data_IF_026315830214
#
_entry.id   IF_026315830214
#
_cell.length_a   1.000
_cell.length_b   1.000
_cell.length_c   1.000
_cell.angle_alpha   90.00
_cell.angle_beta   90.00
_cell.angle_gamma   90.00
#
_symmetry.space_group_name_H-M   'P 1'
#
loop_
_entity.id
_entity.type
_entity.pdbx_description
1 polymer ?
#
# COMPACT_ATOMS: atom_id res chain seq x y z
N UNK A 1 -7.79 -22.88 -10.41
CA UNK A 1 -8.12 -21.92 -10.91
C UNK A 1 -7.52 -21.83 -12.32
N UNK A 2 -8.21 -21.17 -13.64
CA UNK A 2 -7.48 -21.40 -14.87
C UNK A 2 -6.17 -20.38 -15.07
N UNK A 3 -4.95 -20.80 -15.30
CA UNK A 3 -4.28 -19.94 -15.34
C UNK A 3 -4.28 -18.78 -16.29
N UNK A 4 -4.95 -18.51 -17.39
CA UNK A 4 -4.81 -17.23 -18.12
C UNK A 4 -5.90 -16.29 -17.18
N UNK A 5 -7.05 -17.13 -16.21
CA UNK A 5 -8.22 -15.94 -15.29
C UNK A 5 -6.81 -15.52 -14.32
N UNK A 6 -5.99 -16.48 -13.84
CA UNK A 6 -4.87 -15.92 -12.90
C UNK A 6 -4.19 -14.72 -13.26
N UNK A 7 -3.66 -14.82 -14.90
CA UNK A 7 -2.66 -13.79 -15.14
C UNK A 7 -3.56 -12.47 -15.65
N UNK A 8 -5.35 -12.69 -15.91
CA UNK A 8 -5.71 -11.65 -15.86
C UNK A 8 -5.79 -11.13 -14.52
N UNK A 9 -6.07 -11.37 -13.62
CA UNK A 9 -6.39 -10.98 -12.15
C UNK A 9 -4.63 -10.33 -11.82
N UNK A 10 -3.44 -10.86 -12.07
CA UNK A 10 -2.65 -10.37 -11.99
C UNK A 10 -2.43 -8.81 -12.61
N UNK A 11 -2.27 -9.01 -13.97
CA UNK A 11 -2.36 -7.66 -14.99
C UNK A 11 -3.12 -6.37 -14.34
N UNK A 12 -4.48 -7.07 -14.04
CA UNK A 12 -5.42 -6.09 -13.61
C UNK A 12 -4.90 -5.27 -12.25
N UNK A 13 -4.49 -6.31 -11.35
CA UNK A 13 -3.63 -5.72 -10.25
C UNK A 13 -2.27 -5.13 -10.00
N UNK A 14 -1.66 -5.51 -11.21
CA UNK A 14 -0.35 -4.38 -12.03
C UNK A 14 -1.13 -3.00 -12.40
N UNK A 15 -1.68 -3.25 -13.41
CA UNK A 15 -2.26 -1.84 -13.74
C UNK A 15 -2.66 -1.19 -12.39
N UNK A 16 -3.07 -1.48 -11.51
CA UNK A 16 -3.88 -0.65 -10.09
C UNK A 16 -3.00 0.01 -9.47
N UNK A 17 -1.47 -1.33 -9.29
CA UNK A 17 -0.30 -0.78 -8.74
C UNK A 17 0.32 0.63 -9.29
N UNK A 18 0.43 0.19 -10.47
CA UNK A 18 1.22 1.46 -11.07
C UNK A 18 0.83 2.55 -11.54
N UNK A 19 -0.43 2.93 -12.19
CA UNK A 19 -1.11 4.03 -11.87
C UNK A 19 -1.21 4.43 -10.70
N UNK A 20 -1.32 4.28 -9.65
CA UNK A 20 -1.25 5.00 -8.35
C UNK A 20 -0.16 6.04 -8.17
N UNK A 21 1.26 5.94 -9.03
CA UNK A 21 1.80 6.54 -8.64
C UNK A 21 1.77 7.97 -9.95
N UNK A 22 0.43 7.92 -10.93
CA UNK A 22 0.78 8.72 -12.10
C UNK A 22 0.39 10.17 -11.69
N UNK A 23 -1.13 10.29 -10.51
CA UNK A 23 -1.53 11.36 -10.08
C UNK A 23 -0.72 12.25 -9.52
N UNK A 24 0.75 11.36 -9.04
CA UNK A 24 1.35 12.03 -8.00
C UNK A 24 1.96 13.46 -9.05
N UNK A 25 2.26 13.61 -10.30
CA UNK A 25 2.50 14.47 -11.00
C UNK A 25 1.95 15.98 -11.17
N UNK A 26 0.22 15.88 -10.93
CA UNK A 26 -0.85 16.82 -10.98
C UNK A 26 -0.87 17.78 -9.64
N UNK A 27 -0.55 16.73 -8.35
CA UNK A 27 -0.60 17.53 -7.33
C UNK A 27 0.47 18.41 -6.80
N UNK A 28 0.80 19.94 -7.07
CA UNK A 28 1.80 20.36 -7.30
C UNK A 28 1.69 21.41 -6.41
N UNK A 29 0.80 21.85 -5.57
CA UNK A 29 0.41 22.65 -4.18
C UNK A 29 0.81 22.00 -2.67
N UNK A 30 0.76 20.71 -3.10
CA UNK A 30 0.69 20.10 -1.83
C UNK A 30 2.16 19.65 -1.02
N UNK A 31 2.40 19.80 -0.05
CA UNK A 31 3.27 19.66 0.85
C UNK A 31 3.50 17.69 0.16
N UNK A 32 4.68 17.08 0.33
CA UNK A 32 4.93 15.80 0.16
C UNK A 32 3.70 15.02 1.20
N UNK A 33 4.46 15.11 2.26
CA UNK A 33 3.93 14.68 3.99
C UNK A 33 2.87 15.25 3.87
N UNK A 34 2.55 16.03 4.13
CA UNK A 34 0.34 16.04 3.66
C UNK A 34 -0.62 15.67 2.78
N UNK A 35 -0.21 15.13 1.66
CA UNK A 35 -0.14 14.60 0.43
C UNK A 35 -0.08 12.81 0.76
N UNK A 36 0.93 12.22 0.87
CA UNK A 36 1.04 11.30 1.77
C UNK A 36 0.06 10.31 2.64
N UNK A 37 0.56 11.49 4.02
CA UNK A 37 -0.58 11.04 5.02
C UNK A 37 -2.03 11.07 4.62
N UNK A 38 -2.33 11.98 3.82
CA UNK A 38 -4.08 12.22 3.20
C UNK A 38 -4.10 10.81 2.57
N UNK A 39 -3.72 10.41 1.42
CA UNK A 39 -3.70 9.28 0.87
C UNK A 39 -3.43 8.23 1.40
N UNK A 40 -2.70 7.77 2.55
CA UNK A 40 -2.64 7.12 3.66
C UNK A 40 -3.56 6.43 4.04
N UNK A 41 -4.01 7.57 4.63
CA UNK A 41 -5.33 7.30 5.61
C UNK A 41 -6.52 7.00 4.56
N UNK A 42 -6.70 7.20 3.16
CA UNK A 42 -7.86 6.43 2.72
C UNK A 42 -7.61 5.40 2.66
N UNK A 43 -6.15 4.66 1.98
CA UNK A 43 -5.95 3.60 1.72
C UNK A 43 -5.54 2.24 2.55
N UNK A 44 -5.47 2.80 3.87
CA UNK A 44 -4.72 2.47 5.15
C UNK A 44 -6.11 2.07 6.22
N UNK A 45 -6.64 3.17 6.24
CA UNK A 45 -8.41 2.69 7.18
C UNK A 45 -9.01 2.95 6.37
N UNK A 46 -9.70 4.08 5.63
CA UNK A 46 -11.08 4.19 5.09
C UNK A 46 -11.18 2.56 4.49
N UNK A 47 -10.94 2.57 3.53
CA UNK A 47 -10.77 1.14 2.41
C UNK A 47 -10.99 -0.17 3.16
N UNK A 48 -10.12 -0.23 3.86
CA UNK A 48 -9.75 -1.67 4.60
C UNK A 48 -11.32 -1.89 5.18
N UNK A 49 -11.42 -0.38 6.19
CA UNK A 49 -12.91 -0.65 6.93
C UNK A 49 -14.42 -0.69 6.46
N UNK A 50 -14.28 -0.03 4.70
CA UNK A 50 -15.39 -0.70 4.16
C UNK A 50 -15.33 -1.76 3.70
N UNK A 51 -14.29 -2.08 3.22
CA UNK A 51 -14.60 -3.71 2.45
C UNK A 51 -14.35 -4.46 3.79
N UNK A 52 -14.42 -4.78 4.97
CA UNK A 52 -14.26 -5.18 6.02
C UNK A 52 -16.07 -5.25 6.50
N UNK A 53 -16.72 -4.41 6.34
CA UNK A 53 -18.45 -4.05 6.60
C UNK A 53 -18.80 -5.02 5.03
N UNK A 54 -18.15 -4.77 4.21
CA UNK A 54 -18.75 -5.35 3.07
C UNK A 54 -18.85 -7.32 3.25
N UNK A 55 -17.69 -7.27 3.19
CA UNK A 55 -17.33 -8.69 3.06
C UNK A 55 -17.24 -9.57 4.27
N UNK A 56 -17.20 -9.11 5.43
CA UNK A 56 -17.11 -9.96 6.29
C UNK A 56 -18.55 -9.82 7.24
N UNK A 57 -19.30 -11.14 7.59
CA UNK A 57 -20.94 -10.99 8.26
C UNK A 57 -20.76 -10.06 9.45
N UNK A 58 -22.08 -9.74 9.69
CA UNK A 58 -22.21 -8.71 10.44
C UNK A 58 -21.93 -9.57 12.08
N UNK A 59 -21.49 -8.37 13.04
CA UNK A 59 -20.92 -9.29 14.00
C UNK A 59 -20.13 -9.61 14.27
N UNK A 60 -19.02 -10.48 13.63
CA UNK A 60 -17.80 -11.13 12.85
C UNK A 60 -16.59 -10.01 13.44
N UNK A 61 -16.44 -8.88 12.46
CA UNK A 61 -15.25 -8.33 12.48
C UNK A 61 -15.04 -7.92 14.07
N UNK A 62 -15.37 -7.56 15.10
CA UNK A 62 -14.89 -7.44 16.24
C UNK A 62 -14.59 -8.49 17.10
N UNK A 63 -15.28 -9.97 17.01
CA UNK A 63 -14.66 -10.99 17.23
C UNK A 63 -12.96 -11.64 16.95
N UNK A 64 -13.25 -11.43 15.65
CA UNK A 64 -12.10 -11.86 15.30
C UNK A 64 -10.92 -11.05 15.23
N UNK A 65 -10.55 -9.64 15.57
CA UNK A 65 -9.82 -9.25 15.70
C UNK A 65 -9.42 -9.12 17.02
N UNK A 66 -10.18 -9.56 18.31
CA UNK A 66 -10.16 -9.76 19.49
C UNK A 66 -9.39 -11.18 19.42
N UNK A 67 -9.94 -12.28 19.06
CA UNK A 67 -9.45 -13.48 18.85
C UNK A 67 -7.85 -13.54 18.59
N UNK A 68 -7.65 -12.54 17.90
CA UNK A 68 -6.41 -12.70 16.86
C UNK A 68 -5.13 -12.30 17.89
N UNK A 69 -4.28 -12.83 18.04
CA UNK A 69 -3.15 -13.50 19.32
C UNK A 69 -2.40 -12.24 18.83
N UNK A 70 -1.93 -11.93 20.13
CA UNK A 70 -0.78 -10.92 20.20
C UNK A 70 0.11 -10.63 19.83
N UNK A 71 0.42 -11.21 19.85
CA UNK A 71 2.21 -11.80 18.81
C UNK A 71 1.70 -11.18 17.29
N UNK A 72 0.52 -11.72 16.55
CA UNK A 72 -0.09 -10.86 15.81
C UNK A 72 -0.40 -9.65 14.90
N UNK A 73 -0.89 -9.42 16.31
CA UNK A 73 -1.13 -7.65 16.49
C UNK A 73 0.11 -7.11 16.41
N UNK A 74 0.33 -7.49 17.14
CA UNK A 74 2.23 -6.20 17.59
C UNK A 74 2.97 -6.52 16.04
N UNK A 75 3.13 -7.49 15.44
CA UNK A 75 3.40 -7.85 13.96
C UNK A 75 3.33 -7.17 13.12
N UNK A 76 2.19 -7.46 13.08
CA UNK A 76 0.86 -6.37 11.92
C UNK A 76 1.54 -5.00 12.37
N UNK A 77 1.10 -4.63 13.04
CA UNK A 77 1.63 -3.15 13.42
C UNK A 77 2.62 -2.87 13.34
N UNK A 78 3.55 -3.99 13.37
CA UNK A 78 5.52 -3.33 13.16
C UNK A 78 5.87 -3.03 12.01
N UNK A 79 5.02 -3.99 11.18
CA UNK A 79 5.44 -3.92 9.41
C UNK A 79 4.79 -3.51 9.23
N UNK A 80 3.62 -3.17 9.15
CA UNK A 80 2.65 -1.86 8.80
C UNK A 80 3.26 -0.63 9.01
N UNK A 81 4.06 -0.53 10.17
CA UNK A 81 5.09 0.82 10.48
C UNK A 81 5.86 0.88 9.38
N UNK A 82 6.33 0.18 9.62
CA UNK A 82 7.99 0.01 8.77
C UNK A 82 7.59 0.17 7.33
N UNK A 83 6.63 -0.54 6.70
CA UNK A 83 6.25 -0.18 4.97
C UNK A 83 5.81 1.02 5.07
N UNK A 84 4.97 1.32 6.03
CA UNK A 84 4.44 3.15 5.96
C UNK A 84 5.81 4.34 6.06
N UNK A 85 6.48 3.71 6.98
CA UNK A 85 8.08 4.97 6.56
C UNK A 85 8.66 4.57 5.36
N UNK A 86 8.91 2.75 4.65
CA UNK A 86 9.22 2.58 3.54
C UNK A 86 8.59 3.45 2.05
N UNK A 87 7.21 3.60 2.34
CA UNK A 87 6.36 4.13 1.58
C UNK A 87 6.49 5.56 1.38
N UNK A 88 6.79 6.55 2.62
CA UNK A 88 6.62 7.96 2.40
C UNK A 88 8.78 8.01 2.17
N UNK A 89 9.56 7.27 1.98
CA UNK A 89 10.71 7.63 1.32
C UNK A 89 11.12 7.14 0.06
N UNK A 90 10.06 6.52 -0.41
CA UNK A 90 10.01 6.08 -1.43
C UNK A 90 9.35 6.54 -2.20
N UNK A 91 8.10 7.51 -1.94
CA UNK A 91 7.88 8.16 -2.58
C UNK A 91 8.29 9.63 -2.60
N UNK A 92 9.34 9.90 -1.94
CA UNK A 92 9.72 11.17 -1.79
C UNK A 92 11.19 10.70 -2.91
N UNK A 93 11.92 9.51 -3.33
CA UNK A 93 12.84 8.95 -3.96
C UNK A 93 11.97 9.38 -5.50
N UNK A 94 11.14 8.64 -5.79
CA UNK A 94 10.11 9.00 -6.56
C UNK A 94 10.08 10.91 -7.25
N UNK A 95 9.66 11.33 -6.19
CA UNK A 95 9.69 12.89 -6.20
C UNK A 95 10.98 13.41 -6.75
N UNK A 96 11.81 12.98 -6.30
CA UNK A 96 13.00 14.12 -6.67
C UNK A 96 13.88 13.35 -7.67
N UNK A 97 13.89 11.87 -8.34
CA UNK A 97 14.47 11.12 -9.07
C UNK A 97 13.90 10.76 -10.37
N UNK A 98 12.44 11.07 -10.23
CA UNK A 98 11.31 10.42 -11.15
C UNK A 98 11.26 9.08 -11.15
N UNK A 99 9.64 8.76 -11.64
CA UNK A 99 9.45 7.73 -11.54
C UNK A 99 10.29 6.40 -12.24
N UNK A 100 11.12 6.27 -13.56
CA UNK A 100 11.48 5.95 -14.31
C UNK A 100 13.17 5.24 -13.20
N UNK A 101 13.68 6.15 -13.27
CA UNK A 101 14.96 6.57 -12.12
C UNK A 101 14.57 6.01 -10.82
N UNK A 102 13.77 6.47 -10.31
CA UNK A 102 13.54 6.34 -9.09
C UNK A 102 12.92 4.50 -8.24
N UNK A 103 12.04 4.27 -9.43
CA UNK A 103 11.52 2.95 -9.67
C UNK A 103 12.85 1.70 -9.46
N UNK A 104 13.68 2.24 -10.63
CA UNK A 104 15.03 1.37 -10.86
C UNK A 104 15.97 1.55 -9.87
N UNK A 105 16.56 2.42 -9.18
CA UNK A 105 16.87 2.35 -8.05
C UNK A 105 16.33 1.62 -6.41
N UNK A 106 15.38 2.23 -6.73
CA UNK A 106 14.72 1.73 -4.90
C UNK A 106 14.42 -0.14 -5.63
N UNK A 107 13.82 -0.80 -6.07
CA UNK A 107 13.82 -2.40 -6.42
C UNK A 107 15.01 -2.61 -6.82
N UNK A 108 16.00 -1.98 -7.55
CA UNK A 108 17.58 -2.51 -7.14
C UNK A 108 18.06 -2.97 -6.10
N UNK A 109 18.02 -2.20 -5.08
CA UNK A 109 18.23 -2.53 -3.82
C UNK A 109 17.55 -3.47 -2.91
N UNK A 110 16.62 -3.61 -3.27
CA UNK A 110 15.64 -3.96 -2.71
C UNK A 110 16.23 -5.45 -3.25
N UNK A 111 15.91 -5.76 -4.46
CA UNK A 111 16.38 -6.91 -4.98
C UNK A 111 18.10 -7.57 -4.96
N UNK A 112 19.21 -6.65 -3.99
CA UNK A 112 20.47 -6.78 -3.62
C UNK A 112 20.68 -6.92 -2.14
N UNK A 113 19.84 -6.13 -1.95
CA UNK A 113 19.55 -6.72 -0.20
C UNK A 113 18.32 -7.38 0.63
N UNK A 114 17.34 -7.63 0.01
CA UNK A 114 16.51 -8.76 0.42
C UNK A 114 15.04 -7.41 0.98
#
# INVERSE_FOLDING_TARGET
MDPVSGIILIALGSIGAASFYVPFKKVKSWAWESYWISQGFFAWIIIPWIFAFIFIPRGELLPIIRESPASVRLMVTFFGVLWGFGGLTFGLALRYLGIALGQSIALGLCAAFG
#
